data_IF_677361550134
#
_entry.id   IF_677361550134
#
_cell.length_a   1.000
_cell.length_b   1.000
_cell.length_c   1.000
_cell.angle_alpha   90.00
_cell.angle_beta   90.00
_cell.angle_gamma   90.00
#
_symmetry.space_group_name_H-M   'P 1'
#
loop_
_entity.id
_entity.type
_entity.pdbx_description
1 polymer ?
#
# COMPACT_ATOMS: atom_id res chain seq x y z
N UNK A 1 19.18 -18.00 7.79
CA UNK A 1 19.48 -17.89 6.56
C UNK A 1 18.60 -16.54 6.48
N UNK A 2 19.64 -15.81 5.63
CA UNK A 2 19.08 -14.09 5.36
C UNK A 2 18.15 -14.02 4.56
N UNK A 3 17.00 -14.04 4.42
CA UNK A 3 15.97 -13.88 3.37
C UNK A 3 15.99 -12.36 3.52
N UNK A 4 16.92 -11.96 2.65
CA UNK A 4 16.98 -10.53 1.71
C UNK A 4 16.39 -9.90 1.07
N UNK A 5 14.78 -9.12 1.37
CA UNK A 5 13.60 -8.49 0.80
C UNK A 5 13.96 -7.55 -0.24
N UNK A 6 13.81 -8.11 -1.26
CA UNK A 6 14.57 -7.13 -2.49
C UNK A 6 13.18 -5.98 -2.74
N UNK A 7 13.16 -4.85 -3.24
CA UNK A 7 12.81 -3.73 -3.24
C UNK A 7 12.38 -3.13 -4.92
N UNK A 8 11.79 -3.32 -5.38
CA UNK A 8 11.81 -3.19 -7.15
C UNK A 8 11.03 -1.47 -7.04
N UNK A 9 11.27 -0.25 -6.82
CA UNK A 9 10.61 1.07 -7.26
C UNK A 9 10.51 1.21 -8.89
N UNK A 10 9.35 1.56 -8.99
CA UNK A 10 9.26 2.09 -10.06
C UNK A 10 9.01 3.36 -10.59
N UNK A 11 9.62 4.41 -11.16
CA UNK A 11 9.02 5.71 -10.56
C UNK A 11 9.32 6.36 -12.31
N UNK A 12 9.11 7.51 -12.23
CA UNK A 12 8.80 8.28 -13.52
C UNK A 12 7.53 9.37 -13.18
N UNK A 13 7.94 10.23 -14.07
CA UNK A 13 6.42 11.54 -14.86
C UNK A 13 5.04 10.32 -15.56
N UNK A 14 3.74 10.74 -15.33
CA UNK A 14 3.02 10.91 -15.41
C UNK A 14 3.25 10.62 -16.84
N UNK A 15 2.26 9.34 -17.86
CA UNK A 15 2.59 8.92 -19.14
C UNK A 15 3.31 8.85 -19.84
N UNK A 16 4.48 8.14 -18.92
CA UNK A 16 5.34 7.33 -19.52
C UNK A 16 5.09 5.86 -19.52
N UNK A 17 4.02 5.35 -19.13
CA UNK A 17 3.76 4.01 -19.11
C UNK A 17 4.01 3.28 -17.53
N UNK A 18 4.47 3.91 -16.91
CA UNK A 18 4.73 3.49 -15.74
C UNK A 18 4.19 2.04 -15.08
N UNK A 19 2.39 2.84 -14.98
CA UNK A 19 1.77 2.11 -14.52
C UNK A 19 1.47 0.48 -15.22
N UNK A 20 1.68 0.93 -16.46
CA UNK A 20 1.48 -0.63 -17.54
C UNK A 20 2.83 -1.65 -17.50
N UNK A 21 3.79 -0.82 -17.34
CA UNK A 21 5.08 -1.74 -16.73
C UNK A 21 5.20 -1.95 -15.80
N UNK A 22 4.55 -1.50 -14.73
CA UNK A 22 5.12 -2.39 -12.76
C UNK A 22 4.11 -3.24 -12.98
N UNK A 23 2.49 -3.42 -13.62
CA UNK A 23 2.05 -4.46 -13.66
C UNK A 23 2.68 -5.42 -14.35
N UNK A 24 3.15 -5.47 -15.90
CA UNK A 24 4.14 -6.31 -16.37
C UNK A 24 5.59 -7.19 -15.80
N UNK A 25 5.70 -6.05 -14.44
CA UNK A 25 6.83 -6.50 -13.68
C UNK A 25 6.30 -7.77 -12.83
N UNK A 26 5.38 -7.39 -12.05
CA UNK A 26 4.44 -7.80 -11.37
C UNK A 26 4.22 -9.52 -11.75
N UNK A 27 3.86 -9.45 -13.04
CA UNK A 27 3.29 -10.51 -13.86
C UNK A 27 4.55 -11.40 -13.96
N UNK A 28 5.38 -10.74 -14.63
CA UNK A 28 6.75 -11.40 -14.71
C UNK A 28 7.32 -12.01 -13.46
N UNK A 29 7.43 -11.39 -12.11
CA UNK A 29 7.74 -11.93 -10.89
C UNK A 29 7.05 -12.93 -10.21
N UNK A 30 5.73 -13.26 -10.42
CA UNK A 30 5.15 -14.05 -9.95
C UNK A 30 5.26 -15.63 -11.08
N UNK A 31 6.03 -15.33 -12.07
CA UNK A 31 5.82 -16.55 -12.89
C UNK A 31 7.13 -17.11 -12.95
N UNK A 32 8.61 -16.24 -12.54
CA UNK A 32 9.81 -16.69 -12.68
C UNK A 32 9.68 -16.81 -11.06
N UNK A 33 9.21 -16.35 -10.68
CA UNK A 33 9.56 -16.56 -8.54
C UNK A 33 8.42 -17.57 -8.06
N UNK A 34 7.43 -18.47 -8.31
CA UNK A 34 6.45 -19.05 -7.89
C UNK A 34 6.50 -19.14 -6.17
N UNK A 35 7.77 -19.71 -5.73
CA UNK A 35 8.32 -19.54 -4.46
C UNK A 35 8.83 -18.93 -3.70
N UNK A 36 8.37 -17.58 -4.33
CA UNK A 36 8.79 -16.15 -3.43
C UNK A 36 7.16 -15.34 -3.13
N UNK A 37 7.26 -14.49 -1.68
CA UNK A 37 6.09 -13.58 -1.55
C UNK A 37 6.46 -12.68 -1.91
N UNK A 38 5.50 -12.17 -2.92
CA UNK A 38 5.90 -10.78 -3.81
C UNK A 38 4.53 -10.25 -3.10
N UNK A 39 4.91 -8.67 -2.68
CA UNK A 39 3.89 -7.63 -2.25
C UNK A 39 3.96 -6.16 -3.15
N UNK A 40 3.01 -6.10 -3.80
CA UNK A 40 2.43 -5.20 -5.00
C UNK A 40 2.15 -3.79 -4.18
N UNK A 41 3.02 -2.67 -4.26
CA UNK A 41 2.67 -1.62 -3.84
C UNK A 41 2.22 -0.39 -4.81
N UNK A 42 1.13 -0.28 -4.73
CA UNK A 42 0.65 1.26 -5.70
C UNK A 42 0.81 2.23 -4.59
N UNK A 43 1.91 3.35 -5.37
CA UNK A 43 2.21 4.33 -4.61
C UNK A 43 1.27 5.47 -4.92
N UNK A 44 1.07 5.20 -6.19
CA UNK A 44 0.36 6.13 -7.13
C UNK A 44 -0.95 6.68 -5.88
N UNK A 45 -0.80 8.37 -6.10
CA UNK A 45 -2.21 9.11 -6.09
C UNK A 45 -3.69 8.50 -6.97
N UNK A 46 -3.10 8.60 -8.41
CA UNK A 46 -4.19 8.13 -9.17
C UNK A 46 -4.55 6.36 -8.63
N UNK A 47 -3.69 5.49 -7.84
CA UNK A 47 -4.04 3.93 -7.47
C UNK A 47 -4.42 3.60 -9.28
N UNK A 48 -3.77 3.33 -10.08
CA UNK A 48 -3.67 2.79 -11.31
C UNK A 48 -3.64 1.77 -11.63
N UNK A 49 -2.69 0.56 -10.54
CA UNK A 49 -2.43 -0.22 -10.79
C UNK A 49 -2.99 -1.40 -10.87
N UNK A 50 -4.05 -1.07 -9.46
CA UNK A 50 -5.13 -2.11 -9.60
C UNK A 50 -5.64 -2.75 -10.69
N UNK A 51 -5.97 -1.41 -11.47
CA UNK A 51 -7.09 -1.59 -12.93
C UNK A 51 -6.04 -2.43 -13.76
N UNK A 52 -5.00 -1.96 -13.99
CA UNK A 52 -3.75 -3.03 -14.87
C UNK A 52 -3.59 -4.59 -14.43
N UNK A 53 -4.18 -4.45 -13.01
CA UNK A 53 -3.65 -6.15 -12.31
C UNK A 53 -4.86 -6.46 -12.39
N UNK A 54 -6.25 -5.75 -12.11
CA UNK A 54 -7.36 -6.31 -12.38
C UNK A 54 -7.58 -6.63 -10.75
N UNK A 55 -7.18 -6.40 -9.66
CA UNK A 55 -7.64 -6.10 -9.03
C UNK A 55 -8.87 -5.04 -8.05
N UNK A 56 -9.38 -5.83 -7.42
CA UNK A 56 -10.24 -4.80 -6.41
C UNK A 56 -9.77 -4.36 -5.32
N UNK A 57 -9.65 -2.61 -4.60
CA UNK A 57 -9.71 -2.50 -3.53
C UNK A 57 -10.42 -1.70 -2.83
N UNK A 58 -10.76 -2.69 -1.86
CA UNK A 58 -11.67 -2.24 -1.10
C UNK A 58 -11.44 -0.92 0.15
N UNK A 59 -10.03 -1.20 0.40
CA UNK A 59 -9.51 0.15 1.78
C UNK A 59 -7.87 0.21 1.21
N UNK A 60 -7.88 1.66 1.42
CA UNK A 60 -6.51 1.99 0.68
C UNK A 60 -6.12 2.64 2.42
N UNK A 61 -4.47 2.90 2.17
CA UNK A 61 -3.61 3.37 3.75
C UNK A 61 -4.29 4.75 4.09
N UNK A 62 -5.13 5.08 2.59
CA UNK A 62 -5.39 6.65 2.80
C UNK A 62 -6.67 6.79 4.00
N UNK A 63 -7.40 5.73 3.71
CA UNK A 63 -8.83 5.57 4.14
C UNK A 63 -9.02 5.26 5.49
N UNK A 64 -7.88 4.85 5.95
CA UNK A 64 -7.32 4.03 7.38
C UNK A 64 -6.92 4.99 7.79
N UNK A 65 -5.94 6.21 7.31
CA UNK A 65 -5.76 7.30 8.18
C UNK A 65 -6.65 8.19 8.40
N UNK A 66 -7.70 8.28 7.38
CA UNK A 66 -9.10 8.82 7.71
C UNK A 66 -9.84 8.38 8.92
N UNK A 67 -9.46 7.39 9.03
CA UNK A 67 -10.58 6.36 10.26
C UNK A 67 -9.63 6.90 11.91
N UNK A 68 -8.15 6.47 11.24
CA UNK A 68 -7.81 6.88 12.82
C UNK A 68 -7.82 8.42 13.30
N UNK A 69 -7.31 9.70 12.24
CA UNK A 69 -7.75 10.64 12.26
C UNK A 69 -9.39 11.00 12.64
N UNK A 70 -10.21 10.45 12.77
CA UNK A 70 -11.30 10.81 12.77
C UNK A 70 -11.61 10.38 14.14
N UNK A 71 -11.27 9.15 14.98
CA UNK A 71 -11.43 8.76 16.09
C UNK A 71 -10.56 9.25 17.09
N UNK A 72 -9.76 10.34 16.84
CA UNK A 72 -8.76 10.86 17.77
C UNK A 72 -9.53 12.21 17.85
N UNK A 73 -9.80 12.66 16.92
CA UNK A 73 -10.90 13.95 16.92
C UNK A 73 -12.11 13.91 17.19
N UNK A 74 -12.47 13.06 17.22
CA UNK A 74 -13.61 12.19 18.45
C UNK A 74 -13.55 12.23 19.57
N UNK A 75 -12.48 12.27 20.38
CA UNK A 75 -12.03 12.25 21.46
C UNK A 75 -11.95 10.76 22.36
N UNK A 76 -11.61 10.12 21.09
CA UNK A 76 -11.84 8.85 21.94
C UNK A 76 -9.59 8.87 22.27
N UNK A 77 -10.24 8.14 24.11
CA UNK A 77 -9.03 7.98 25.08
C UNK A 77 -7.85 7.17 24.81
N UNK A 78 -7.77 6.03 23.51
CA UNK A 78 -7.07 5.15 23.62
C UNK A 78 -5.90 5.78 23.27
N UNK A 79 -4.85 4.90 23.80
CA UNK A 79 -3.39 5.03 24.32
C UNK A 79 -2.74 5.12 23.21
N UNK A 80 -1.37 6.01 22.22
CA UNK A 80 -0.97 5.76 21.48
C UNK A 80 -0.47 3.97 20.85
N UNK A 81 -0.09 3.40 21.57
CA UNK A 81 0.15 1.85 21.60
C UNK A 81 -1.43 1.09 21.04
N UNK A 82 -2.22 1.57 21.42
CA UNK A 82 -3.49 0.68 21.14
C UNK A 82 -3.88 1.44 19.50
N UNK A 83 -3.46 2.75 19.59
CA UNK A 83 -3.78 3.15 18.48
C UNK A 83 -3.41 2.12 17.25
N UNK A 84 -2.21 2.32 17.46
CA UNK A 84 -0.35 1.78 16.60
C UNK A 84 -1.10 0.20 16.57
N UNK A 85 -1.87 -0.43 17.51
CA UNK A 85 -2.26 -2.25 17.03
C UNK A 85 -3.41 -1.89 16.05
N UNK A 86 -4.19 -1.51 16.23
CA UNK A 86 -5.39 -0.85 15.23
C UNK A 86 -5.01 -1.04 14.18
N UNK A 87 -4.00 0.10 13.91
CA UNK A 87 -3.84 0.41 12.48
C UNK A 87 -2.72 -0.50 11.82
N UNK A 88 -2.37 -1.06 12.38
CA UNK A 88 -1.78 -2.83 11.83
C UNK A 88 -2.43 -3.72 11.74
N UNK A 89 -3.68 -3.54 12.55
CA UNK A 89 -4.81 -4.93 11.82
C UNK A 89 -5.77 -4.34 10.81
N UNK A 90 -5.69 -3.10 10.55
CA UNK A 90 -6.45 -2.35 9.88
C UNK A 90 -5.58 -2.31 8.49
N UNK A 91 -4.00 -2.21 8.62
CA UNK A 91 -3.13 -2.32 7.43
C UNK A 91 -3.35 -3.75 6.76
N UNK A 92 -3.29 -4.78 7.47
CA UNK A 92 -3.74 -6.17 7.04
C UNK A 92 -4.88 -6.76 6.07
N UNK A 93 -5.49 -6.12 6.85
CA UNK A 93 -7.02 -5.93 6.35
C UNK A 93 -6.81 -4.81 4.60
N UNK A 94 -6.34 -4.05 4.41
CA UNK A 94 -6.05 -3.55 3.42
C UNK A 94 -5.51 -4.57 2.44
N UNK A 95 -4.36 -5.49 2.51
CA UNK A 95 -3.99 -5.94 1.95
C UNK A 95 -4.91 -6.96 1.30
N UNK A 96 -5.00 -7.28 -0.18
CA UNK A 96 -5.62 -8.21 -0.95
C UNK A 96 -4.56 -8.97 -1.63
N UNK A 97 -5.05 -9.74 -1.23
CA UNK A 97 -4.45 -11.44 -1.77
C UNK A 97 -4.70 -12.43 -2.72
N UNK A 98 -3.57 -11.70 -4.07
CA UNK A 98 -4.05 -12.33 -5.08
C UNK A 98 -3.31 -13.59 -5.41
N UNK A 99 -3.59 -14.22 -6.82
CA UNK A 99 -2.45 -15.44 -7.02
C UNK A 99 -1.04 -15.31 -7.63
N UNK A 100 -0.55 -15.73 -6.14
CA UNK A 100 1.02 -15.36 -6.49
C UNK A 100 1.54 -14.33 -6.04
N UNK A 101 0.58 -13.17 -5.28
CA UNK A 101 1.01 -12.18 -4.67
C UNK A 101 0.01 -11.30 -4.47
N UNK A 102 0.41 -10.22 -3.12
CA UNK A 102 -0.27 -9.90 -2.67
C UNK A 102 -0.17 -7.99 -2.96
N UNK A 103 -1.42 -7.51 -2.63
CA UNK A 103 -0.99 -6.27 -3.28
C UNK A 103 -1.93 -4.86 -2.16
N UNK A 104 -1.68 -3.90 -2.22
CA UNK A 104 -1.90 -2.51 -1.28
C UNK A 104 -1.89 -1.69 -1.47
N UNK A 105 -2.64 -0.67 -1.90
CA UNK A 105 -2.81 0.62 -2.08
C UNK A 105 -2.70 2.02 -1.11
N UNK A 106 -1.69 3.16 -1.46
CA UNK A 106 -1.71 4.01 -0.53
C UNK A 106 -3.08 4.54 -0.53
N UNK A 107 -3.50 5.03 -1.95
CA UNK A 107 -4.48 5.86 -1.92
C UNK A 107 -4.03 7.47 -2.14
N UNK A 108 -5.25 8.56 -2.34
CA UNK A 108 -4.83 9.87 -2.31
C UNK A 108 -5.31 10.44 -1.14
N UNK A 109 -4.10 11.13 -0.64
CA UNK A 109 -4.75 12.23 0.80
C UNK A 109 -5.00 12.85 -0.10
N UNK A 110 -6.23 13.42 0.81
CA UNK A 110 -7.48 14.90 0.67
C UNK A 110 -6.70 16.37 1.05
N UNK A 111 -5.28 16.38 1.25
CA UNK A 111 -4.53 17.51 1.97
C UNK A 111 -3.44 17.80 1.75
N UNK A 112 -2.71 18.65 1.43
CA UNK A 112 -1.45 18.89 0.86
C UNK A 112 -0.77 18.42 2.43
N UNK A 113 0.40 18.03 2.64
CA UNK A 113 1.44 17.66 3.99
C UNK A 113 0.92 16.60 4.74
N UNK A 114 0.14 15.84 4.15
CA UNK A 114 -0.16 14.65 4.81
C UNK A 114 0.64 13.28 4.51
N UNK A 115 1.37 13.99 3.50
CA UNK A 115 2.51 12.31 2.96
C UNK A 115 3.91 12.15 3.75
N UNK A 116 4.19 13.81 4.56
CA UNK A 116 5.22 13.73 5.20
C UNK A 116 4.59 12.56 6.55
N UNK A 117 3.77 12.58 6.79
CA UNK A 117 3.04 11.54 8.27
C UNK A 117 3.12 10.39 7.96
N UNK A 118 2.50 9.77 6.53
CA UNK A 118 2.18 8.60 5.75
C UNK A 118 3.33 7.84 6.01
N UNK A 119 4.34 8.78 5.26
CA UNK A 119 5.98 7.92 4.46
C UNK A 119 6.40 7.84 6.19
N UNK A 120 6.32 8.56 7.36
CA UNK A 120 7.27 8.24 8.33
C UNK A 120 6.49 7.05 9.16
N UNK A 121 5.68 6.89 9.33
CA UNK A 121 4.57 5.68 9.85
C UNK A 121 5.16 4.55 8.65
N UNK A 122 5.22 4.10 7.51
CA UNK A 122 5.50 3.38 6.75
C UNK A 122 7.23 3.04 6.83
N UNK A 123 8.05 3.56 7.29
CA UNK A 123 9.47 3.73 7.59
C UNK A 123 9.51 2.93 9.11
N UNK A 124 9.05 2.67 9.59
CA UNK A 124 8.71 2.21 11.07
C UNK A 124 7.92 0.90 10.80
#
# INVERSE_FOLDING_TARGET
MDKKTQIIAVAGKGGVGKTSLAGVIVKLLVEAHPDKKILAIDADPAVGLSTVLNVEVDKTIDDIRKEVIKNVEDGDTKTAVELLGEAKYEIMDAVVEQDGYAFIAIGRPETAGCYCKINSYLKE
#
